data_IF_475486209679
#
_entry.id   IF_475486209679
#
_cell.length_a   1.000
_cell.length_b   1.000
_cell.length_c   1.000
_cell.angle_alpha   90.00
_cell.angle_beta   90.00
_cell.angle_gamma   90.00
#
_symmetry.space_group_name_H-M   'P 1'
#
loop_
_entity.id
_entity.type
_entity.pdbx_description
1 polymer ?
#
# COMPACT_ATOMS: atom_id res chain seq x y z
N UNK A 1 5.19 -2.80 -29.98
CA UNK A 1 4.73 -3.47 -29.27
C UNK A 1 3.52 -2.58 -29.23
N UNK A 2 1.86 -2.87 -28.96
CA UNK A 2 0.60 -2.52 -28.68
C UNK A 2 1.31 -2.05 -26.78
N UNK A 3 1.34 -0.78 -26.28
CA UNK A 3 1.56 -0.22 -25.15
C UNK A 3 0.63 -1.37 -24.16
N UNK A 4 1.33 -2.31 -24.14
CA UNK A 4 0.84 -3.39 -22.74
C UNK A 4 0.45 -2.44 -21.29
N UNK A 5 1.71 -1.77 -21.04
CA UNK A 5 1.45 -0.79 -20.04
C UNK A 5 0.34 0.11 -19.78
N UNK A 6 -0.35 0.36 -21.11
CA UNK A 6 -1.66 1.31 -20.82
C UNK A 6 -2.91 0.33 -20.70
N UNK A 7 -3.28 -0.84 -20.69
CA UNK A 7 -3.96 -1.74 -20.89
C UNK A 7 -3.60 -2.45 -19.17
N UNK A 8 -2.86 -3.10 -18.98
CA UNK A 8 -1.90 -3.39 -17.68
C UNK A 8 -2.40 -2.27 -16.64
N UNK A 9 -2.10 -1.05 -16.57
CA UNK A 9 -2.01 0.18 -15.76
C UNK A 9 -3.89 0.42 -15.89
N UNK A 10 -4.19 0.36 -16.89
CA UNK A 10 -5.79 0.67 -16.97
C UNK A 10 -7.06 -0.24 -16.11
N UNK A 11 -6.59 -1.51 -16.16
CA UNK A 11 -7.41 -2.86 -15.78
C UNK A 11 -7.02 -2.66 -14.08
N UNK A 12 -5.92 -2.42 -13.65
CA UNK A 12 -5.31 -2.22 -12.77
C UNK A 12 -6.18 -0.77 -11.75
N UNK A 13 -6.42 -0.06 -12.85
CA UNK A 13 -7.49 1.42 -12.03
C UNK A 13 -8.58 0.86 -11.70
N UNK A 14 -9.06 -0.21 -12.74
CA UNK A 14 -10.50 -0.48 -12.80
C UNK A 14 -10.84 -1.55 -11.15
N UNK A 15 -9.62 -2.63 -11.36
CA UNK A 15 -9.47 -3.39 -10.11
C UNK A 15 -9.30 -2.92 -9.05
N UNK A 16 -9.27 -1.65 -8.43
CA UNK A 16 -9.08 -0.73 -7.15
C UNK A 16 -10.58 -0.32 -6.86
N UNK A 17 -11.72 -0.11 -7.72
CA UNK A 17 -13.15 -0.52 -7.13
C UNK A 17 -13.90 -1.26 -6.71
N UNK A 18 -13.24 -2.62 -6.95
CA UNK A 18 -13.98 -4.20 -6.94
C UNK A 18 -12.95 -4.71 -5.55
N UNK A 19 -13.84 -4.85 -4.42
CA UNK A 19 -13.32 -5.06 -2.88
C UNK A 19 -13.17 -6.99 -3.27
N UNK A 20 -11.96 -7.27 -2.10
CA UNK A 20 -11.46 -7.90 -2.57
C UNK A 20 -10.47 -8.53 -3.49
N UNK A 21 -10.79 -7.72 -5.03
CA UNK A 21 -9.89 -8.05 -5.86
C UNK A 21 -8.58 -7.15 -6.25
N UNK A 22 -8.91 -5.74 -5.29
CA UNK A 22 -7.87 -4.76 -5.38
C UNK A 22 -6.64 -4.54 -4.63
N UNK A 23 -6.32 -5.82 -4.14
CA UNK A 23 -4.79 -6.52 -4.19
C UNK A 23 -4.12 -6.97 -5.41
N UNK A 24 -4.86 -7.42 -6.14
CA UNK A 24 -4.53 -7.92 -7.49
C UNK A 24 -4.30 -6.46 -8.32
N UNK A 25 -5.28 -5.27 -8.15
CA UNK A 25 -4.57 -3.82 -8.86
C UNK A 25 -3.07 -3.18 -8.23
N UNK A 26 -3.08 -3.49 -7.40
CA UNK A 26 -1.70 -2.52 -6.94
C UNK A 26 -0.70 -3.49 -7.28
N UNK A 27 -0.25 -4.39 -7.37
CA UNK A 27 0.49 -4.57 -8.41
C UNK A 27 0.27 -4.86 -9.95
N UNK A 28 -0.31 -4.72 -10.52
CA UNK A 28 -0.73 -4.38 -11.65
C UNK A 28 -0.27 -3.05 -12.12
N UNK A 29 -0.51 -1.92 -11.48
CA UNK A 29 -0.48 -0.67 -11.59
C UNK A 29 0.81 -0.48 -11.50
N UNK A 30 1.81 -1.36 -10.14
CA UNK A 30 2.97 -0.94 -9.76
C UNK A 30 4.13 -1.42 -10.95
N UNK A 31 3.53 -2.61 -11.94
CA UNK A 31 4.21 -3.21 -12.69
C UNK A 31 4.12 -2.28 -14.32
N UNK A 32 2.82 -1.61 -14.41
CA UNK A 32 2.63 -0.47 -15.56
C UNK A 32 3.72 0.49 -15.74
N UNK A 33 3.66 1.18 -13.84
CA UNK A 33 4.63 1.84 -13.71
C UNK A 33 6.25 2.01 -14.30
N UNK A 34 6.42 0.53 -13.45
CA UNK A 34 7.88 0.06 -13.89
C UNK A 34 8.18 -0.16 -15.42
N UNK A 35 7.45 -0.69 -15.90
CA UNK A 35 7.13 -0.42 -17.90
C UNK A 35 7.44 0.69 -18.20
N UNK A 36 6.21 1.65 -17.70
CA UNK A 36 6.42 2.91 -18.31
C UNK A 36 7.68 3.56 -18.42
N UNK A 37 8.23 3.73 -17.38
CA UNK A 37 9.52 3.90 -16.65
C UNK A 37 10.40 3.42 -17.97
N UNK A 38 10.70 2.12 -17.62
CA UNK A 38 11.80 1.40 -18.72
C UNK A 38 11.13 2.18 -20.56
N UNK A 39 10.57 2.01 -20.78
CA UNK A 39 9.99 2.55 -22.29
C UNK A 39 10.30 3.86 -22.35
N UNK A 40 9.94 5.14 -21.37
CA UNK A 40 9.91 6.58 -21.55
C UNK A 40 11.50 6.85 -20.91
N UNK A 41 12.40 5.95 -20.31
CA UNK A 41 13.47 6.26 -19.90
C UNK A 41 13.71 7.11 -18.20
N UNK A 42 12.25 7.73 -18.14
CA UNK A 42 12.11 7.99 -16.62
C UNK A 42 12.16 7.23 -15.17
N UNK A 43 12.89 7.63 -15.10
CA UNK A 43 13.88 7.02 -13.54
C UNK A 43 12.49 6.97 -12.48
N UNK A 44 12.00 8.38 -12.76
CA UNK A 44 10.85 8.47 -11.63
C UNK A 44 9.40 7.58 -11.82
N UNK A 45 9.65 7.12 -13.04
CA UNK A 45 7.90 5.86 -13.01
C UNK A 45 8.67 4.73 -12.55
N UNK A 46 9.73 4.22 -12.62
CA UNK A 46 10.30 3.13 -12.25
C UNK A 46 10.28 3.27 -10.91
N UNK A 47 11.08 4.23 -9.92
CA UNK A 47 10.77 4.14 -8.80
C UNK A 47 9.49 3.87 -8.20
N UNK A 48 8.76 5.28 -8.59
CA UNK A 48 6.96 4.81 -8.17
C UNK A 48 6.83 3.36 -7.77
N UNK A 49 7.21 2.46 -9.20
CA UNK A 49 6.76 1.22 -9.10
C UNK A 49 7.15 0.19 -8.38
N UNK A 50 8.34 0.08 -7.67
CA UNK A 50 8.78 -0.41 -6.85
C UNK A 50 8.84 -0.16 -5.73
N UNK A 51 7.99 1.16 -4.98
CA UNK A 51 8.16 1.81 -4.26
C UNK A 51 6.35 1.28 -3.78
N UNK A 52 5.66 0.91 -4.91
CA UNK A 52 4.36 0.79 -4.68
C UNK A 52 4.22 -0.74 -4.59
N UNK A 53 5.32 -1.36 -4.64
CA UNK A 53 5.69 -2.92 -4.62
C UNK A 53 6.09 -3.04 -3.30
N UNK A 54 7.26 -2.38 -2.65
CA UNK A 54 7.70 -2.45 -1.47
C UNK A 54 7.10 -2.12 -0.40
N UNK A 55 6.02 -1.11 -0.80
CA UNK A 55 5.45 -1.00 0.34
C UNK A 55 3.43 -1.96 0.54
N UNK A 56 2.94 -2.70 -0.86
CA UNK A 56 2.70 -3.86 -1.31
C UNK A 56 2.73 -4.88 -0.01
N UNK A 57 4.01 -5.29 0.04
CA UNK A 57 4.99 -6.35 0.55
C UNK A 57 5.36 -6.08 2.25
N UNK A 58 5.30 -4.74 2.42
CA UNK A 58 5.39 -4.44 3.61
C UNK A 58 4.25 -4.38 4.61
N UNK A 59 3.00 -4.12 4.19
CA UNK A 59 2.08 -3.85 4.32
C UNK A 59 1.41 -5.35 4.58
N UNK A 60 1.30 -6.39 4.52
CA UNK A 60 0.71 -7.15 4.01
C UNK A 60 1.61 -8.44 5.16
N UNK A 61 3.42 -8.35 4.92
CA UNK A 61 4.00 -8.41 6.32
C UNK A 61 3.30 -7.74 7.75
N UNK A 62 3.01 -6.92 7.99
CA UNK A 62 2.42 -6.22 8.94
C UNK A 62 1.53 -6.99 9.41
N UNK A 63 0.02 -7.31 8.45
CA UNK A 63 -0.96 -7.91 8.54
C UNK A 63 -0.62 -9.30 9.07
N UNK A 64 0.42 -10.12 8.50
CA UNK A 64 1.04 -11.28 8.85
C UNK A 64 1.07 -11.79 10.27
N UNK A 65 2.32 -10.39 10.34
CA UNK A 65 2.60 -10.47 11.81
C UNK A 65 1.71 -10.09 13.02
N UNK A 66 0.48 -9.46 12.68
CA UNK A 66 -0.40 -8.86 13.52
C UNK A 66 -1.19 -10.34 14.00
N UNK A 67 -1.54 -10.68 12.94
CA UNK A 67 -2.55 -11.78 12.70
C UNK A 67 -1.94 -13.04 13.36
N UNK A 68 -0.23 -13.35 13.20
CA UNK A 68 0.04 -14.69 14.13
C UNK A 68 -0.09 -14.33 15.80
N UNK A 69 0.60 -12.93 16.08
CA UNK A 69 0.32 -12.32 17.31
C UNK A 69 -0.96 -12.68 17.89
N UNK A 70 -2.43 -12.16 17.10
CA UNK A 70 -3.69 -12.09 17.82
C UNK A 70 -3.73 -13.62 17.80
N UNK A 71 -3.31 -14.69 17.36
CA UNK A 71 -3.64 -15.64 17.27
C UNK A 71 -3.00 -16.64 18.45
N UNK A 72 -1.69 -16.32 18.69
CA UNK A 72 -0.88 -16.66 19.65
C UNK A 72 -1.52 -16.15 21.40
N UNK A 73 -2.71 -14.76 21.33
CA UNK A 73 -3.45 -14.48 22.41
C UNK A 73 -4.69 -15.02 22.38
N UNK A 74 -5.35 -16.09 21.48
CA UNK A 74 -6.26 -16.33 21.58
C UNK A 74 -6.74 -18.05 22.36
N UNK A 75 -5.45 -18.70 22.58
CA UNK A 75 -5.38 -20.03 23.60
C UNK A 75 -5.82 -19.43 25.37
N UNK A 76 -5.37 -18.07 25.26
CA UNK A 76 -5.41 -17.08 26.74
C UNK A 76 -6.73 -16.92 27.47
N UNK A 77 -7.55 -16.42 26.72
CA UNK A 77 -8.50 -15.87 26.27
C UNK A 77 -9.88 -16.60 26.84
N UNK A 78 -9.73 -17.88 26.11
CA UNK A 78 -10.88 -18.28 25.84
C UNK A 78 -11.27 -19.79 27.13
N UNK A 79 -11.83 -20.19 27.78
CA UNK A 79 -12.08 -21.14 28.48
C UNK A 79 -12.53 -22.55 27.87
N UNK A 80 -11.77 -22.79 27.98
CA UNK A 80 -11.81 -24.32 27.35
C UNK A 80 -10.96 -24.96 26.01
N UNK A 81 -10.43 -23.79 25.73
CA UNK A 81 -9.40 -24.15 24.48
C UNK A 81 -8.23 -25.07 24.99
N UNK A 82 -7.61 -26.33 24.27
CA UNK A 82 -6.82 -27.03 24.93
C UNK A 82 -5.70 -26.41 24.77
N UNK A 83 -4.96 -26.15 26.14
CA UNK A 83 -3.11 -25.45 26.68
C UNK A 83 -2.51 -26.50 25.81
N UNK A 84 -1.92 -26.18 24.96
CA UNK A 84 -0.62 -27.30 24.45
C UNK A 84 -0.04 -27.74 24.97
N UNK A 85 0.03 -29.41 25.00
CA UNK A 85 0.72 -30.28 25.93
C UNK A 85 2.25 -30.31 26.23
N UNK A 86 2.86 -29.44 26.94
CA UNK A 86 4.05 -29.59 27.13
C UNK A 86 4.33 -27.73 26.74
N UNK A 87 3.16 -26.97 26.95
CA UNK A 87 3.63 -25.17 26.86
C UNK A 87 3.77 -24.79 27.99
N UNK A 88 4.70 -24.48 29.29
CA UNK A 88 4.56 -23.43 30.36
C UNK A 88 4.02 -22.30 29.52
N UNK A 89 2.94 -21.72 30.38
CA UNK A 89 2.31 -20.56 30.25
C UNK A 89 3.59 -19.40 30.43
N UNK A 90 4.73 -19.37 29.15
CA UNK A 90 5.97 -18.47 29.62
C UNK A 90 5.01 -16.68 29.46
N UNK A 91 5.26 -15.81 30.38
CA UNK A 91 4.93 -14.67 30.40
C UNK A 91 5.32 -13.83 28.73
N UNK A 92 4.38 -14.29 28.32
CA UNK A 92 4.17 -13.15 26.94
C UNK A 92 4.02 -11.84 27.58
N UNK A 93 5.24 -10.74 27.78
CA UNK A 93 5.53 -9.42 27.40
C UNK A 93 4.95 -9.14 26.47
N UNK A 94 3.78 -8.79 25.95
CA UNK A 94 3.08 -7.79 24.35
C UNK A 94 3.88 -6.85 24.72
N UNK A 95 4.65 -5.94 25.68
CA UNK A 95 5.30 -4.60 25.38
C UNK A 95 5.98 -4.59 24.10
N UNK A 96 7.29 -5.78 24.08
CA UNK A 96 8.03 -5.33 22.65
C UNK A 96 7.35 -5.53 21.68
N UNK A 97 6.16 -6.24 21.58
CA UNK A 97 5.26 -6.78 20.37
C UNK A 97 4.55 -5.50 19.92
N UNK A 98 3.83 -4.81 21.01
CA UNK A 98 3.13 -3.71 20.48
C UNK A 98 3.82 -2.57 20.18
N UNK A 99 5.26 -2.60 21.01
CA UNK A 99 6.03 -1.60 20.28
C UNK A 99 6.74 -1.55 18.59
N UNK A 100 6.76 -3.20 18.61
CA UNK A 100 7.78 -3.34 17.26
C UNK A 100 6.45 -3.12 15.87
N UNK A 101 4.68 -3.03 16.24
CA UNK A 101 4.12 -2.82 15.48
C UNK A 101 3.83 -1.43 15.49
N UNK A 102 4.11 -0.64 16.62
CA UNK A 102 3.86 0.67 16.25
C UNK A 102 4.95 1.61 15.58
N UNK A 103 6.56 0.87 16.05
CA UNK A 103 7.49 1.44 14.87
C UNK A 103 7.24 1.06 13.20
N UNK A 104 6.87 -0.45 12.67
CA UNK A 104 6.04 -0.84 11.82
C UNK A 104 5.39 0.38 11.13
N UNK A 105 4.41 0.53 11.90
CA UNK A 105 3.12 1.25 11.51
C UNK A 105 3.59 2.53 11.19
N UNK A 106 4.22 2.89 12.01
CA UNK A 106 5.35 4.72 11.50
C UNK A 106 5.71 4.53 10.26
N UNK A 107 6.58 3.31 10.21
CA UNK A 107 7.54 3.35 9.18
C UNK A 107 6.64 3.32 7.46
N UNK A 108 5.44 2.36 7.51
CA UNK A 108 4.37 2.33 6.75
C UNK A 108 4.04 3.52 6.32
N UNK A 109 3.48 4.35 7.36
CA UNK A 109 2.91 6.06 7.25
C UNK A 109 4.04 6.55 6.63
N UNK A 110 5.06 6.68 7.13
CA UNK A 110 6.43 7.53 6.05
C UNK A 110 6.59 6.98 4.80
N UNK A 111 6.82 5.90 4.29
CA UNK A 111 6.59 5.08 3.46
C UNK A 111 5.31 5.61 2.34
N UNK A 112 3.84 5.23 2.86
CA UNK A 112 2.91 5.69 2.18
C UNK A 112 2.52 7.20 1.60
N UNK A 113 3.67 7.94 3.12
CA UNK A 113 3.81 9.96 2.25
C UNK A 113 4.45 9.65 0.91
N UNK A 114 5.71 9.07 1.44
CA UNK A 114 6.66 9.22 0.16
C UNK A 114 6.24 8.72 -0.99
N UNK A 115 5.67 7.24 -1.19
CA UNK A 115 4.76 6.70 -2.29
C UNK A 115 3.71 7.62 -2.95
N UNK A 116 2.94 8.46 -2.15
CA UNK A 116 1.97 9.30 -2.62
C UNK A 116 2.54 10.57 -3.50
N UNK A 117 3.11 11.32 -3.01
CA UNK A 117 4.38 12.01 -3.53
C UNK A 117 4.87 11.75 -4.55
N UNK A 118 5.30 11.20 -4.91
CA UNK A 118 5.72 10.22 -6.12
C UNK A 118 4.91 10.02 -7.23
N UNK A 119 3.89 9.52 -6.54
CA UNK A 119 2.62 9.04 -7.78
C UNK A 119 1.92 10.41 -8.25
N UNK A 120 1.70 11.39 -7.52
CA UNK A 120 1.99 12.69 -8.22
C UNK A 120 2.57 13.24 -8.83
N UNK A 121 3.71 13.59 -8.71
CA UNK A 121 4.40 13.43 -9.45
C UNK A 121 5.03 13.30 -10.78
N UNK A 122 4.47 11.85 -10.49
CA UNK A 122 4.43 10.35 -12.06
C UNK A 122 3.32 10.98 -12.92
N UNK A 123 2.08 10.90 -12.04
CA UNK A 123 1.16 11.31 -12.87
C UNK A 123 1.26 12.75 -13.75
N UNK A 124 0.95 13.74 -13.32
CA UNK A 124 1.92 15.11 -14.04
C UNK A 124 2.78 14.93 -14.72
N UNK A 125 4.47 14.10 -15.00
CA UNK A 125 4.79 14.36 -15.52
C UNK A 125 4.76 12.89 -16.77
N UNK A 126 3.75 12.04 -16.64
CA UNK A 126 3.40 11.22 -17.98
C UNK A 126 2.29 12.14 -18.61
N UNK A 127 1.33 12.73 -17.98
CA UNK A 127 0.35 14.04 -18.51
C UNK A 127 1.35 15.25 -19.42
N UNK A 128 2.76 15.62 -19.34
CA UNK A 128 3.50 16.41 -20.16
C UNK A 128 3.96 14.99 -21.29
N UNK A 129 4.99 13.97 -20.95
CA UNK A 129 5.41 12.89 -21.72
C UNK A 129 4.65 12.26 -22.61
N UNK A 130 3.57 12.37 -22.64
CA UNK A 130 2.47 11.71 -23.32
C UNK A 130 1.45 12.39 -24.17
N UNK A 131 1.47 13.98 -23.53
CA UNK A 131 0.76 14.59 -23.89
C UNK A 131 -1.03 14.85 -23.46
N UNK A 132 -1.29 13.59 -22.40
CA UNK A 132 -2.41 13.57 -22.27
C UNK A 132 -3.57 14.26 -21.21
N UNK A 133 -4.17 14.56 -21.26
CA UNK A 133 -5.38 15.45 -20.49
C UNK A 133 -5.78 14.46 -19.59
N UNK A 134 -6.10 13.13 -19.45
CA UNK A 134 -6.03 12.22 -18.30
C UNK A 134 -5.37 12.22 -17.18
N UNK A 135 -4.10 12.07 -17.52
CA UNK A 135 -3.33 11.78 -16.69
C UNK A 135 -2.72 13.15 -15.89
N UNK A 136 -3.41 14.44 -16.49
CA UNK A 136 -2.90 15.34 -15.79
C UNK A 136 -4.14 15.47 -15.01
N UNK A 137 -5.46 15.44 -15.33
CA UNK A 137 -6.57 15.24 -14.70
C UNK A 137 -6.48 14.23 -13.53
N UNK A 138 -6.08 12.82 -13.31
CA UNK A 138 -5.94 11.86 -12.74
C UNK A 138 -4.63 12.36 -11.44
N UNK A 139 -3.44 13.24 -12.40
CA UNK A 139 -2.62 14.28 -11.00
C UNK A 139 -3.25 14.76 -9.43
N UNK A 140 -4.01 15.94 -10.48
CA UNK A 140 -4.93 16.75 -9.85
C UNK A 140 -5.70 16.63 -9.01
N UNK A 141 -6.38 15.30 -9.59
CA UNK A 141 -7.31 14.76 -8.38
C UNK A 141 -7.38 14.01 -7.00
N UNK A 142 -5.60 13.62 -7.78
CA UNK A 142 -4.99 12.94 -6.12
C UNK A 142 -4.50 14.31 -5.33
N UNK A 143 -4.12 15.23 -5.67
CA UNK A 143 -3.96 16.57 -4.54
C UNK A 143 -5.47 17.00 -4.08
N UNK A 144 -6.49 16.77 -4.78
CA UNK A 144 -7.82 17.27 -4.19
C UNK A 144 -8.30 16.43 -3.54
N UNK A 145 -8.21 14.70 -3.27
CA UNK A 145 -7.82 14.09 -2.24
C UNK A 145 -7.50 14.10 -1.35
N UNK A 146 -6.02 14.27 -1.34
CA UNK A 146 -5.55 15.11 0.13
C UNK A 146 -5.79 16.02 0.76
N UNK A 147 -6.06 16.97 -0.08
CA UNK A 147 -6.51 18.71 0.39
C UNK A 147 -7.86 18.15 1.30
N UNK A 148 -8.60 17.54 0.90
CA UNK A 148 -10.00 17.16 1.07
C UNK A 148 -10.26 16.16 2.04
N UNK A 149 -9.09 15.06 2.35
CA UNK A 149 -8.58 14.47 3.87
C UNK A 149 -8.50 15.22 4.80
N UNK A 150 -7.29 16.05 4.29
CA UNK A 150 -6.94 16.69 5.72
C UNK A 150 -7.99 18.10 6.49
N UNK A 151 -8.96 18.53 5.19
CA UNK A 151 -10.11 19.24 6.30
C UNK A 151 -11.19 18.24 6.66
N UNK A 152 -11.60 17.57 6.10
CA UNK A 152 -12.67 16.18 6.29
C UNK A 152 -12.22 15.62 7.97
N UNK A 153 -10.94 15.40 8.25
CA UNK A 153 -10.71 14.69 9.65
C UNK A 153 -10.68 15.73 11.14
N UNK A 154 -10.10 16.96 10.78
CA UNK A 154 -10.34 17.43 11.62
C UNK A 154 -11.75 18.20 11.97
N UNK A 155 -12.98 17.76 11.11
CA UNK A 155 -13.83 17.86 11.08
C UNK A 155 -14.98 16.81 11.35
N UNK A 156 -14.33 15.88 11.32
CA UNK A 156 -14.87 14.61 12.10
C UNK A 156 -14.92 14.07 13.52
N UNK A 157 -13.50 14.34 14.06
CA UNK A 157 -13.00 14.44 15.16
C UNK A 157 -13.35 15.59 16.55
#
# INVERSE_FOLDING_TARGET
MARTYKWLGGIGYILTFIPYVNFVSFILIAVAWIMMGRDTREKMFTALGILMIVFFAASISLVIIAFSFLWTLIPMTMPGFPMQPGGEIQPIMPGPFIWGILIAAVILLVLSIVTVIIDIIAHLRSGTIFDNKWFKIGGWLRVAVIVSLAIAIPLII
#
